data_IF_428782092320
#
_entry.id   IF_428782092320
#
_cell.length_a   1.000
_cell.length_b   1.000
_cell.length_c   1.000
_cell.angle_alpha   90.00
_cell.angle_beta   90.00
_cell.angle_gamma   90.00
#
_symmetry.space_group_name_H-M   'P 1'
#
loop_
_entity.id
_entity.type
_entity.pdbx_description
1 polymer ?
#
# COMPACT_ATOMS: atom_id res chain seq x y z
N UNK A 1 12.84 14.73 1.89
CA UNK A 1 12.01 14.22 2.00
C UNK A 1 11.39 15.26 3.36
N UNK A 2 9.86 15.79 2.93
CA UNK A 2 8.95 16.39 3.65
C UNK A 2 8.44 15.87 4.88
N UNK A 3 8.10 16.71 6.17
CA UNK A 3 7.75 15.54 7.50
C UNK A 3 6.45 14.89 7.04
N UNK A 4 5.13 15.55 5.82
CA UNK A 4 4.20 14.59 5.00
C UNK A 4 4.63 13.43 5.02
N UNK A 5 5.44 13.65 4.26
CA UNK A 5 6.00 12.08 2.95
C UNK A 5 6.53 11.05 4.12
N UNK A 6 7.30 11.55 5.29
CA UNK A 6 7.52 10.32 6.45
C UNK A 6 6.63 9.88 7.15
N UNK A 7 5.48 10.62 7.68
CA UNK A 7 4.09 10.26 8.03
C UNK A 7 3.54 9.05 6.86
N UNK A 8 3.57 10.08 5.63
CA UNK A 8 2.54 8.73 5.07
C UNK A 8 3.35 7.70 4.91
N UNK A 9 4.61 7.57 4.32
CA UNK A 9 5.19 6.25 4.23
C UNK A 9 4.95 5.30 5.51
N UNK A 10 5.41 6.13 6.59
CA UNK A 10 5.17 5.11 7.73
C UNK A 10 3.64 4.38 7.94
N UNK A 11 2.77 5.42 7.59
CA UNK A 11 1.23 5.37 7.34
C UNK A 11 1.14 3.77 6.63
N UNK A 12 2.08 3.78 5.21
CA UNK A 12 1.84 2.49 4.25
C UNK A 12 2.41 1.57 4.95
N UNK A 13 3.59 1.60 5.55
CA UNK A 13 4.21 0.39 6.43
C UNK A 13 3.11 -0.22 7.29
N UNK A 14 2.61 0.68 8.14
CA UNK A 14 1.43 -0.15 8.95
C UNK A 14 0.31 -0.76 8.40
N UNK A 15 -0.29 -0.44 7.22
CA UNK A 15 -1.74 -1.06 6.63
C UNK A 15 -0.91 -2.18 5.78
N UNK A 16 0.32 -2.18 5.05
CA UNK A 16 0.96 -3.34 4.33
C UNK A 16 1.58 -4.62 5.55
N UNK A 17 1.85 -3.63 6.88
CA UNK A 17 2.16 -5.11 7.85
C UNK A 17 0.48 -5.89 7.92
N UNK A 18 -0.34 -4.90 8.11
CA UNK A 18 -1.63 -5.55 8.35
C UNK A 18 -1.84 -6.66 7.14
N UNK A 19 -1.76 -6.23 6.11
CA UNK A 19 -2.12 -6.98 4.92
C UNK A 19 -0.95 -8.28 4.96
N UNK A 20 0.20 -8.43 5.61
CA UNK A 20 1.19 -9.39 5.26
C UNK A 20 0.57 -10.14 6.06
N UNK A 21 0.01 -9.50 8.00
CA UNK A 21 -0.70 -10.52 9.00
C UNK A 21 -1.32 -11.66 8.52
N UNK A 22 -2.67 -10.25 7.39
CA UNK A 22 -3.71 -11.64 6.73
C UNK A 22 -2.86 -12.79 6.14
N UNK A 23 -1.88 -12.14 5.10
CA UNK A 23 -1.41 -13.15 4.16
C UNK A 23 -1.03 -14.55 4.76
N UNK A 24 0.22 -14.11 6.02
CA UNK A 24 0.42 -15.46 6.79
C UNK A 24 -0.66 -16.27 7.70
N UNK A 25 -2.10 -15.47 7.94
CA UNK A 25 -3.05 -16.61 8.26
C UNK A 25 -3.50 -17.32 7.22
N UNK A 26 -3.58 -16.97 5.70
CA UNK A 26 -4.26 -17.59 4.47
C UNK A 26 -2.67 -18.79 4.39
N UNK A 27 -2.11 -19.13 5.36
CA UNK A 27 -0.61 -19.93 4.37
C UNK A 27 -1.19 -21.27 5.53
N UNK A 28 -1.89 -20.73 6.86
CA UNK A 28 -2.43 -21.74 7.95
C UNK A 28 -3.04 -23.12 7.02
N UNK A 29 -3.90 -23.02 6.07
CA UNK A 29 -4.81 -24.09 5.73
C UNK A 29 -3.75 -25.01 4.81
N UNK A 30 -2.76 -24.54 4.16
CA UNK A 30 -2.10 -25.00 2.90
C UNK A 30 -1.07 -26.32 3.43
N UNK A 31 -0.53 -26.67 4.46
CA UNK A 31 -0.28 -27.77 5.42
C UNK A 31 -1.21 -28.98 5.81
N UNK A 32 -2.40 -28.34 5.80
CA UNK A 32 -3.85 -29.07 6.39
C UNK A 32 -4.21 -29.69 4.98
N UNK A 33 -4.14 -28.90 4.08
CA UNK A 33 -4.38 -29.45 2.46
C UNK A 33 -3.58 -30.19 2.30
N UNK A 34 -2.49 -30.33 1.95
CA UNK A 34 -1.32 -31.41 1.83
C UNK A 34 -1.81 -32.37 2.59
N UNK A 35 -1.63 -32.80 3.86
CA UNK A 35 -1.97 -33.94 5.03
C UNK A 35 -3.36 -34.25 4.13
N UNK A 36 -4.46 -33.50 3.91
CA UNK A 36 -5.90 -34.24 3.22
C UNK A 36 -5.46 -35.00 2.14
N UNK A 37 -4.60 -34.34 0.91
CA UNK A 37 -4.29 -34.46 -0.55
C UNK A 37 -3.38 -36.05 -0.31
N UNK A 38 -2.72 -36.26 0.89
CA UNK A 38 -1.50 -37.46 1.50
C UNK A 38 -2.45 -38.21 1.62
N UNK A 39 -3.45 -38.06 2.60
CA UNK A 39 -3.94 -39.27 3.32
C UNK A 39 -5.34 -39.94 2.00
N UNK A 40 -5.54 -39.57 0.89
CA UNK A 40 -6.43 -39.98 -0.18
C UNK A 40 -5.34 -40.46 -1.12
N UNK A 41 -4.21 -40.65 -1.11
CA UNK A 41 -2.79 -41.25 -2.42
C UNK A 41 -2.90 -40.11 -3.44
N UNK A 42 -3.41 -39.21 -3.19
CA UNK A 42 -2.77 -38.34 -4.50
C UNK A 42 -1.99 -37.39 -4.56
N UNK A 43 -1.65 -37.01 -3.36
CA UNK A 43 0.19 -37.12 -3.04
C UNK A 43 0.75 -37.47 -1.98
N UNK A 44 1.89 -37.75 -2.36
CA UNK A 44 2.69 -39.05 -1.27
C UNK A 44 3.41 -37.86 -0.68
N UNK A 45 3.08 -36.88 0.36
CA UNK A 45 3.46 -36.02 1.27
C UNK A 45 4.31 -36.08 2.65
N UNK A 46 5.03 -36.69 3.22
CA UNK A 46 5.72 -37.16 4.57
C UNK A 46 4.45 -35.96 5.38
N UNK A 47 3.59 -36.79 7.00
CA UNK A 47 3.06 -36.14 7.62
C UNK A 47 3.87 -35.46 8.48
N UNK A 48 5.22 -35.92 8.81
CA UNK A 48 6.16 -35.03 9.86
C UNK A 48 6.46 -33.32 9.04
N UNK A 49 6.73 -33.59 7.64
CA UNK A 49 6.71 -32.32 6.76
C UNK A 49 5.67 -31.38 6.89
N UNK A 50 4.34 -31.84 6.66
CA UNK A 50 2.78 -31.27 6.85
C UNK A 50 3.07 -30.81 8.13
N UNK A 51 3.20 -31.18 9.33
CA UNK A 51 3.22 -30.84 10.58
C UNK A 51 4.23 -29.69 10.74
N UNK A 52 5.72 -30.03 10.55
CA UNK A 52 6.55 -28.57 10.75
C UNK A 52 5.92 -27.42 9.99
N UNK A 53 5.22 -27.36 8.35
CA UNK A 53 4.83 -26.43 8.11
C UNK A 53 3.71 -26.32 8.35
N UNK A 54 2.85 -26.45 9.11
CA UNK A 54 1.64 -26.16 10.32
C UNK A 54 1.82 -25.23 11.57
N UNK A 55 3.27 -26.15 11.74
CA UNK A 55 3.50 -25.19 13.47
C UNK A 55 4.46 -23.99 13.06
N UNK A 56 5.17 -24.18 11.40
CA UNK A 56 5.92 -22.73 11.45
C UNK A 56 4.76 -21.43 11.30
N UNK A 57 3.91 -22.12 9.99
CA UNK A 57 2.82 -20.89 9.70
C UNK A 57 2.21 -20.70 10.70
N UNK A 58 1.65 -21.31 11.56
CA UNK A 58 0.71 -20.85 12.66
C UNK A 58 1.51 -19.95 13.90
N UNK A 59 2.84 -20.36 14.19
CA UNK A 59 3.48 -19.77 15.29
C UNK A 59 4.13 -18.49 14.65
N UNK A 60 4.64 -18.63 13.58
CA UNK A 60 5.00 -16.67 13.19
C UNK A 60 3.49 -16.37 12.80
N UNK A 61 2.24 -16.86 12.30
CA UNK A 61 1.24 -15.67 12.39
C UNK A 61 0.81 -15.23 13.44
N UNK A 62 0.90 -15.83 14.38
CA UNK A 62 0.43 -15.87 15.40
C UNK A 62 1.01 -14.71 16.02
N UNK A 63 2.99 -14.85 16.30
CA UNK A 63 3.70 -14.42 17.02
C UNK A 63 3.82 -12.92 16.10
N UNK A 64 3.72 -12.46 14.50
CA UNK A 64 3.51 -11.53 13.88
C UNK A 64 1.66 -10.63 14.71
N UNK A 65 0.84 -11.24 14.60
CA UNK A 65 -0.16 -10.68 15.07
C UNK A 65 -0.29 -9.93 16.66
N UNK A 66 1.24 -10.60 17.52
CA UNK A 66 1.07 -10.25 18.64
C UNK A 66 2.16 -9.03 18.74
N UNK A 67 2.52 -8.65 17.75
CA UNK A 67 3.81 -7.95 17.81
C UNK A 67 3.42 -6.50 17.16
N UNK A 68 2.60 -6.75 15.72
CA UNK A 68 1.53 -6.11 15.46
C UNK A 68 0.69 -4.90 16.89
N UNK A 69 -0.08 -5.89 17.53
CA UNK A 69 -0.46 -5.57 18.22
C UNK A 69 -0.15 -4.59 19.94
N UNK A 70 1.14 -4.84 19.70
CA UNK A 70 2.38 -4.39 20.91
C UNK A 70 2.95 -3.08 20.00
N UNK A 71 2.29 -2.89 18.99
CA UNK A 71 2.75 -1.33 18.20
C UNK A 71 4.70 -1.44 18.23
N UNK A 72 5.08 -2.58 17.84
CA UNK A 72 6.80 -2.74 17.92
C UNK A 72 6.81 -1.93 16.68
N UNK A 73 8.36 -1.80 16.54
CA UNK A 73 8.86 -0.92 14.92
C UNK A 73 8.49 -1.42 14.18
N UNK A 74 7.82 -0.84 13.13
CA UNK A 74 6.95 -0.89 11.44
C UNK A 74 8.20 -1.58 10.79
N UNK A 75 9.21 -1.06 10.95
CA UNK A 75 10.06 -1.49 9.88
C UNK A 75 10.71 -2.89 10.45
N UNK A 76 10.89 -2.80 11.21
CA UNK A 76 11.06 -4.55 11.89
C UNK A 76 10.25 -5.48 11.85
N UNK A 77 8.99 -4.89 11.71
CA UNK A 77 7.69 -5.42 11.23
C UNK A 77 7.44 -5.74 9.89
N UNK A 78 8.22 -5.53 8.97
CA UNK A 78 8.11 -5.25 7.31
C UNK A 78 9.58 -6.53 7.34
N UNK A 79 10.64 -6.44 7.98
CA UNK A 79 11.75 -7.56 7.74
C UNK A 79 11.31 -8.30 7.77
N UNK A 80 10.54 -8.62 9.43
CA UNK A 80 9.96 -10.48 9.78
C UNK A 80 9.10 -10.90 8.51
N UNK A 81 7.95 -10.10 8.51
CA UNK A 81 6.96 -10.19 7.01
C UNK A 81 8.18 -11.14 6.14
N UNK A 82 8.65 -10.24 5.66
CA UNK A 82 8.98 -10.83 4.42
C UNK A 82 10.07 -11.68 4.70
N UNK A 83 10.63 -12.12 6.10
CA UNK A 83 11.72 -13.24 6.07
C UNK A 83 10.90 -14.28 6.54
N UNK A 84 8.88 -14.82 7.10
CA UNK A 84 8.32 -14.99 7.57
C UNK A 84 7.94 -15.70 6.19
N UNK A 85 6.93 -14.95 5.14
CA UNK A 85 6.97 -15.28 3.71
C UNK A 85 7.84 -16.02 3.54
N UNK A 86 8.90 -15.75 3.28
CA UNK A 86 9.91 -16.09 2.44
C UNK A 86 10.69 -17.52 2.80
N UNK A 87 10.79 -17.72 4.46
CA UNK A 87 10.83 -18.79 5.15
C UNK A 87 9.62 -20.07 4.74
N UNK A 88 8.35 -19.32 4.79
CA UNK A 88 7.23 -20.66 4.29
C UNK A 88 7.36 -21.05 2.72
N UNK A 89 7.62 -19.78 1.94
CA UNK A 89 7.93 -20.75 0.40
C UNK A 89 9.21 -21.62 0.45
N UNK A 90 10.42 -21.08 1.46
CA UNK A 90 11.06 -22.15 1.05
C UNK A 90 10.95 -23.44 1.58
N UNK A 91 10.22 -23.43 2.81
CA UNK A 91 9.82 -24.49 3.53
C UNK A 91 9.10 -25.78 2.06
N UNK A 92 8.05 -24.90 1.62
CA UNK A 92 7.21 -25.55 0.30
C UNK A 92 7.91 -26.19 -0.58
N UNK A 93 9.47 -25.27 -0.79
CA UNK A 93 10.55 -25.91 -1.69
C UNK A 93 11.20 -26.82 -1.51
N UNK A 94 11.34 -27.17 -0.36
CA UNK A 94 12.45 -28.04 0.23
C UNK A 94 11.87 -29.61 -0.50
N UNK A 95 10.50 -29.74 -0.36
CA UNK A 95 9.85 -30.60 -0.48
C UNK A 95 10.39 -31.23 -1.67
N UNK A 96 10.92 -31.91 -2.72
CA UNK A 96 11.11 -32.67 -4.33
C UNK A 96 9.38 -32.59 -4.86
N UNK A 97 8.20 -33.05 -4.20
CA UNK A 97 6.98 -33.32 -4.84
C UNK A 97 6.56 -32.22 -5.29
N UNK A 98 6.27 -30.93 -4.63
CA UNK A 98 5.87 -29.59 -4.79
C UNK A 98 6.48 -29.27 -5.65
N UNK A 99 6.54 -29.02 -6.92
CA UNK A 99 7.14 -27.95 -7.95
C UNK A 99 6.78 -26.56 -7.83
N UNK A 100 7.01 -25.67 -6.67
CA UNK A 100 6.30 -24.04 -6.52
C UNK A 100 7.39 -23.28 -6.91
N UNK A 101 7.72 -23.67 -7.93
CA UNK A 101 9.00 -22.02 -8.58
C UNK A 101 8.29 -21.04 -8.48
N UNK A 102 7.18 -21.28 -8.84
CA UNK A 102 6.19 -19.56 -8.64
C UNK A 102 6.08 -18.91 -7.35
N UNK A 103 5.46 -19.94 -6.28
CA UNK A 103 5.90 -19.22 -5.01
C UNK A 103 6.99 -18.32 -4.56
N UNK A 104 8.41 -18.73 -5.22
CA UNK A 104 9.38 -17.99 -4.87
C UNK A 104 9.23 -16.18 -5.59
N UNK A 105 8.41 -15.99 -6.43
CA UNK A 105 8.20 -14.73 -6.76
C UNK A 105 7.10 -14.05 -5.95
N UNK A 106 6.44 -15.12 -5.25
CA UNK A 106 5.45 -14.32 -4.24
C UNK A 106 6.01 -13.12 -2.74
N UNK A 107 7.27 -13.42 -1.99
CA UNK A 107 7.40 -12.63 -1.19
C UNK A 107 8.09 -11.18 -1.76
N UNK A 108 9.04 -11.25 -3.31
CA UNK A 108 9.28 -9.77 -4.11
C UNK A 108 8.06 -8.98 -4.09
N UNK A 109 7.08 -9.95 -4.74
CA UNK A 109 5.56 -8.64 -5.18
C UNK A 109 5.60 -8.06 -3.61
N UNK A 110 5.36 -8.91 -2.42
CA UNK A 110 4.84 -8.42 -0.83
C UNK A 110 5.93 -7.42 -0.96
N UNK A 111 6.90 -7.15 -1.08
CA UNK A 111 7.64 -6.20 -0.93
C UNK A 111 7.84 -4.79 -1.83
N UNK A 112 7.29 -5.12 -3.01
CA UNK A 112 6.37 -3.76 -4.19
C UNK A 112 5.45 -3.14 -3.24
N UNK A 113 4.93 -3.91 -2.24
CA UNK A 113 3.72 -3.15 -1.62
C UNK A 113 4.02 -2.11 -0.28
N UNK A 114 5.44 -2.04 -0.22
CA UNK A 114 6.58 -1.31 0.82
C UNK A 114 6.85 -0.07 0.05
N UNK A 115 6.71 -0.03 -1.53
CA UNK A 115 7.35 1.48 -1.82
C UNK A 115 9.07 1.23 -1.65
N UNK A 116 9.63 0.30 -1.20
CA UNK A 116 10.92 0.50 -0.89
C UNK A 116 11.92 -0.23 -2.12
N UNK A 117 12.52 0.52 -3.04
CA UNK A 117 13.32 -0.48 -4.11
C UNK A 117 13.88 -0.60 -3.50
N UNK A 118 14.78 -1.10 -2.62
CA UNK A 118 15.90 -1.66 -2.42
C UNK A 118 15.58 -2.61 -1.81
N UNK A 119 14.46 -2.83 -0.64
CA UNK A 119 14.07 -3.95 0.13
C UNK A 119 13.90 -4.75 -1.11
N UNK A 120 12.79 -4.66 -2.40
CA UNK A 120 12.51 -5.58 -2.80
C UNK A 120 13.62 -6.06 -4.30
N UNK A 121 14.82 -5.50 -4.32
CA UNK A 121 15.97 -5.88 -4.98
C UNK A 121 16.53 -7.32 -3.99
N UNK A 122 16.81 -7.00 -2.95
CA UNK A 122 17.25 -7.93 -1.71
C UNK A 122 16.32 -8.89 -1.58
N UNK A 123 15.21 -8.98 -1.58
CA UNK A 123 14.15 -9.78 -1.65
C UNK A 123 14.05 -11.06 -2.53
N UNK A 124 14.23 -10.24 -3.44
CA UNK A 124 14.18 -10.99 -4.90
C UNK A 124 15.97 -11.89 -4.95
N UNK A 125 16.57 -11.18 -4.81
CA UNK A 125 18.26 -12.17 -4.90
C UNK A 125 18.06 -12.68 -3.50
N UNK A 126 17.78 -12.63 -2.06
CA UNK A 126 17.44 -13.48 -1.74
C UNK A 126 16.24 -14.90 -1.78
N UNK A 127 15.37 -14.80 -2.40
CA UNK A 127 14.76 -15.53 -2.88
C UNK A 127 15.28 -16.57 -3.82
N UNK A 128 15.94 -16.42 -4.84
CA UNK A 128 16.87 -16.71 -6.06
C UNK A 128 17.82 -17.86 -4.80
N UNK A 129 18.34 -17.19 -4.13
CA UNK A 129 19.09 -17.98 -3.51
C UNK A 129 18.54 -19.13 -2.68
N UNK A 130 17.67 -19.27 -1.86
CA UNK A 130 16.56 -19.82 -1.12
C UNK A 130 16.14 -20.62 -2.45
N UNK A 131 15.74 -20.93 -3.64
CA UNK A 131 15.61 -21.74 -4.52
C UNK A 131 16.60 -22.42 -5.27
N UNK A 132 17.81 -22.01 -4.83
CA UNK A 132 19.03 -22.89 -5.86
C UNK A 132 19.32 -23.65 -4.55
N UNK A 133 19.14 -23.57 -3.39
CA UNK A 133 19.29 -23.70 -2.11
C UNK A 133 17.91 -25.62 -1.98
N UNK A 134 17.22 -25.34 -2.50
CA UNK A 134 15.61 -26.28 -2.75
C UNK A 134 16.00 -27.10 -4.00
N UNK A 135 16.88 -26.70 -5.03
CA UNK A 135 17.44 -27.42 -6.21
C UNK A 135 18.04 -28.44 -6.16
N UNK A 136 19.09 -27.67 -4.93
CA UNK A 136 20.29 -28.96 -4.82
C UNK A 136 19.70 -30.69 -4.56
N UNK A 137 19.00 -30.72 -3.05
CA UNK A 137 18.55 -31.46 -2.47
C UNK A 137 18.03 -32.27 -3.81
N UNK A 138 16.99 -31.78 -4.73
CA UNK A 138 15.94 -32.61 -5.09
C UNK A 138 16.76 -33.16 -6.50
N UNK A 139 18.15 -32.49 -6.78
CA UNK A 139 18.95 -33.00 -7.87
C UNK A 139 19.46 -34.93 -7.53
N UNK A 140 19.13 -35.38 -6.51
CA UNK A 140 19.92 -37.04 -5.98
C UNK A 140 18.33 -37.59 -5.74
N UNK A 141 16.96 -37.08 -5.60
CA UNK A 141 15.96 -37.68 -5.87
C UNK A 141 14.64 -37.47 -6.91
N UNK A 142 15.78 -37.14 -8.09
CA UNK A 142 14.92 -37.34 -9.51
C UNK A 142 15.73 -38.51 -10.19
N UNK A 143 14.58 -38.90 -10.54
CA UNK A 143 15.05 -40.16 -11.83
C UNK A 143 16.04 -39.60 -13.21
N UNK A 144 16.70 -39.77 -12.79
CA UNK A 144 17.78 -38.81 -13.84
C UNK A 144 17.56 -39.17 -15.64
N UNK A 145 17.13 -41.00 -15.60
CA UNK A 145 17.06 -41.11 -17.38
C UNK A 145 15.77 -40.08 -17.40
N UNK A 146 14.75 -40.20 -16.64
CA UNK A 146 13.49 -39.59 -17.30
C UNK A 146 14.03 -38.13 -17.27
N UNK A 147 15.00 -37.60 -16.75
CA UNK A 147 15.37 -36.19 -16.60
C UNK A 147 15.83 -35.91 -18.02
N UNK A 148 16.82 -36.48 -18.31
CA UNK A 148 17.80 -36.28 -19.56
C UNK A 148 18.80 -36.40 -19.11
N UNK A 149 19.79 -36.56 -18.07
CA UNK A 149 20.64 -35.98 -17.00
C UNK A 149 21.47 -37.22 -16.42
N UNK A 150 22.99 -37.23 -16.57
CA UNK A 150 23.44 -37.85 -17.02
C UNK A 150 23.77 -38.09 -14.99
N UNK A 151 24.23 -36.96 -14.57
CA UNK A 151 24.38 -36.75 -13.27
C UNK A 151 23.71 -36.01 -12.43
N UNK A 152 23.50 -35.67 -11.09
CA UNK A 152 22.89 -34.67 -10.45
C UNK A 152 23.28 -33.84 -10.47
N UNK A 153 24.71 -33.46 -10.50
CA UNK A 153 24.93 -32.15 -10.74
C UNK A 153 24.48 -31.55 -11.90
N UNK A 154 24.63 -32.52 -13.25
CA UNK A 154 24.01 -31.70 -14.64
C UNK A 154 22.95 -31.59 -14.64
N UNK A 155 21.91 -32.38 -14.12
CA UNK A 155 20.25 -31.81 -13.63
C UNK A 155 19.98 -30.82 -12.86
N UNK A 156 21.21 -30.45 -11.45
CA UNK A 156 20.91 -29.27 -11.15
C UNK A 156 21.29 -27.80 -11.40
N UNK A 157 22.54 -27.98 -12.72
CA UNK A 157 23.08 -26.90 -13.55
C UNK A 157 22.09 -26.40 -14.26
N UNK A 158 21.29 -27.41 -14.86
CA UNK A 158 20.18 -27.17 -16.23
C UNK A 158 19.50 -26.30 -15.99
N UNK A 159 18.65 -27.05 -14.86
CA UNK A 159 18.04 -25.95 -13.98
C UNK A 159 18.18 -25.12 -13.29
N UNK A 160 19.33 -24.63 -12.94
CA UNK A 160 19.75 -23.28 -12.14
C UNK A 160 19.95 -21.98 -13.80
N UNK A 161 20.44 -22.63 -14.38
CA UNK A 161 20.31 -21.81 -15.78
C UNK A 161 18.81 -21.59 -16.29
N UNK A 162 18.09 -21.89 -16.16
CA UNK A 162 15.90 -21.69 -15.69
C UNK A 162 16.24 -20.82 -15.46
N UNK A 163 15.82 -21.23 -13.73
CA UNK A 163 16.10 -20.34 -12.84
C UNK A 163 16.58 -18.85 -12.86
N UNK A 164 17.67 -19.41 -13.42
CA UNK A 164 18.60 -17.33 -13.72
C UNK A 164 17.77 -16.89 -14.59
N UNK A 165 17.18 -17.15 -16.10
CA UNK A 165 16.89 -16.41 -16.74
C UNK A 165 15.33 -16.11 -15.74
N UNK A 166 14.54 -16.81 -15.42
CA UNK A 166 13.35 -16.77 -14.67
C UNK A 166 13.00 -15.33 -13.76
N UNK A 167 14.26 -15.54 -13.07
CA UNK A 167 14.69 -14.47 -12.13
C UNK A 167 15.20 -13.25 -12.34
N UNK A 168 15.78 -13.50 -13.47
CA UNK A 168 15.77 -11.98 -14.37
C UNK A 168 14.65 -11.24 -14.74
N UNK A 169 13.82 -11.93 -15.16
CA UNK A 169 13.01 -11.65 -15.74
C UNK A 169 11.90 -10.81 -14.49
N UNK A 170 11.49 -12.18 -13.38
CA UNK A 170 11.11 -11.20 -12.22
C UNK A 170 11.96 -9.93 -11.42
N UNK A 171 13.48 -9.99 -11.48
CA UNK A 171 14.29 -8.99 -11.12
C UNK A 171 13.43 -7.58 -11.70
N UNK A 172 13.75 -7.44 -12.87
CA UNK A 172 13.40 -6.59 -14.08
C UNK A 172 11.61 -5.57 -13.65
N UNK A 173 11.17 -6.96 -13.81
CA UNK A 173 9.10 -6.93 -13.21
C UNK A 173 9.18 -5.81 -12.44
N UNK A 174 9.51 -6.86 -10.66
CA UNK A 174 9.47 -6.07 -9.77
C UNK A 174 10.60 -5.20 -9.34
N UNK A 175 11.56 -4.74 -9.83
CA UNK A 175 11.94 -3.10 -9.88
C UNK A 175 11.31 -2.30 -10.59
N UNK A 176 10.74 -2.12 -11.60
CA UNK A 176 9.82 -1.78 -12.28
C UNK A 176 8.30 -1.37 -11.90
N UNK A 177 7.69 -2.35 -11.08
CA UNK A 177 6.45 -1.90 -10.17
C UNK A 177 7.04 -1.80 -9.22
N UNK A 178 8.30 -1.22 -8.56
CA UNK A 178 8.06 -0.75 -6.90
C UNK A 178 8.87 0.36 -7.01
N UNK A 179 9.15 0.96 -8.80
CA UNK A 179 10.01 2.16 -9.33
C UNK A 179 8.59 2.63 -9.66
N UNK A 180 7.69 1.99 -10.58
CA UNK A 180 6.44 3.23 -10.83
C UNK A 180 5.60 2.98 -9.69
N UNK A 181 5.17 2.22 -8.75
CA UNK A 181 4.60 2.19 -7.44
C UNK A 181 5.42 3.68 -6.44
N UNK A 182 6.43 3.44 -6.77
CA UNK A 182 7.03 4.86 -5.63
C UNK A 182 6.72 6.23 -6.39
N UNK A 183 7.18 6.27 -7.77
CA UNK A 183 6.73 7.76 -8.13
C UNK A 183 5.44 7.84 -8.05
N UNK A 184 4.63 7.12 -8.44
CA UNK A 184 2.91 7.15 -8.32
C UNK A 184 2.44 7.59 -6.82
N UNK A 185 3.06 7.07 -5.99
CA UNK A 185 2.98 7.89 -4.43
C UNK A 185 3.24 9.07 -4.12
N UNK A 186 4.50 9.29 -4.48
CA UNK A 186 5.47 10.80 -4.72
C UNK A 186 4.31 11.44 -5.58
N UNK A 187 3.56 11.78 -6.70
CA UNK A 187 2.85 12.08 -7.54
C UNK A 187 1.18 12.27 -6.62
N UNK A 188 1.17 11.48 -5.82
CA UNK A 188 -0.23 11.61 -5.23
C UNK A 188 -0.13 12.17 -4.26
N UNK A 189 0.95 12.34 -3.28
CA UNK A 189 1.31 13.20 -2.02
C UNK A 189 1.64 15.13 -2.38
N UNK A 190 2.30 14.93 -3.80
CA UNK A 190 2.46 15.95 -4.45
C UNK A 190 0.95 16.69 -4.58
N UNK A 191 -0.38 15.89 -5.40
CA UNK A 191 -1.48 16.31 -5.79
C UNK A 191 -1.89 17.06 -4.42
N UNK A 192 -2.13 16.11 -3.34
CA UNK A 192 -2.49 16.19 -2.26
C UNK A 192 -1.92 17.66 -0.60
N UNK A 193 -1.20 18.03 -1.53
CA UNK A 193 -0.17 19.09 -0.61
C UNK A 193 -0.90 19.79 -1.88
N UNK A 194 -0.69 20.68 -2.75
CA UNK A 194 -1.21 21.35 -4.08
C UNK A 194 -2.47 21.30 -3.66
N UNK A 195 -3.18 20.45 -3.34
CA UNK A 195 -5.23 20.25 -3.28
C UNK A 195 -5.19 21.47 -1.63
N UNK A 196 -4.65 20.51 -0.84
CA UNK A 196 -4.83 21.07 0.50
C UNK A 196 -4.61 23.20 0.59
N UNK A 197 -2.97 23.59 0.04
CA UNK A 197 -2.90 24.79 -0.57
C UNK A 197 -4.24 25.67 -0.84
N UNK A 198 -4.91 24.65 -2.07
CA UNK A 198 -5.78 25.50 -2.85
C UNK A 198 -6.93 25.46 -1.63
N UNK A 199 -7.35 24.60 -1.28
CA UNK A 199 -8.37 24.82 -0.39
C UNK A 199 -8.10 25.77 0.93
N UNK A 200 -7.10 25.84 1.58
CA UNK A 200 -6.86 26.89 2.06
C UNK A 200 -7.15 28.21 1.60
N UNK A 201 -6.95 29.07 0.58
CA UNK A 201 -6.82 29.73 -0.04
C UNK A 201 -8.24 30.17 -0.16
N UNK A 202 -8.64 29.13 -1.01
CA UNK A 202 -10.36 29.07 -1.09
C UNK A 202 -11.02 29.65 -0.27
N UNK A 203 -10.56 29.08 1.29
CA UNK A 203 -11.42 29.39 2.61
C UNK A 203 -11.43 30.61 3.04
N UNK A 204 -9.75 31.44 2.87
CA UNK A 204 -9.45 32.56 3.10
C UNK A 204 -10.06 33.81 1.64
N UNK A 205 -10.12 33.49 1.13
CA UNK A 205 -11.20 33.85 -0.35
C UNK A 205 -12.64 33.92 -0.01
N UNK A 206 -13.29 33.27 0.94
CA UNK A 206 -14.70 32.71 1.11
C UNK A 206 -15.19 34.00 2.45
N UNK A 207 -13.91 33.79 3.65
CA UNK A 207 -13.65 34.77 4.38
C UNK A 207 -13.54 36.10 3.84
N UNK A 208 -13.04 36.86 2.94
CA UNK A 208 -13.32 37.86 2.25
C UNK A 208 -14.24 38.28 2.15
N UNK A 209 -15.07 37.67 1.04
CA UNK A 209 -16.29 37.74 0.48
C UNK A 209 -17.23 37.69 1.72
N UNK A 210 -17.64 37.12 2.53
CA UNK A 210 -18.27 36.93 3.40
C UNK A 210 -18.39 38.72 4.49
N UNK A 211 -17.15 39.17 4.50
CA UNK A 211 -16.73 40.09 5.13
C UNK A 211 -17.16 41.53 4.09
N UNK A 212 -16.86 41.63 2.60
CA UNK A 212 -17.49 42.60 1.68
C UNK A 212 -18.73 42.44 1.59
N UNK A 213 -19.52 41.40 1.58
CA UNK A 213 -20.76 41.12 1.85
C UNK A 213 -21.83 41.92 2.76
N UNK A 214 -21.25 41.75 3.62
CA UNK A 214 -21.35 42.34 5.21
C UNK A 214 -21.50 44.21 5.31
N UNK A 215 -20.80 44.39 4.49
CA UNK A 215 -20.01 46.05 4.66
C UNK A 215 -21.25 46.35 3.56
N UNK A 216 -21.19 45.49 2.67
CA UNK A 216 -22.09 46.22 1.43
C UNK A 216 -23.66 46.14 1.81
N UNK A 217 -24.22 45.36 2.24
CA UNK A 217 -25.22 45.35 3.14
C UNK A 217 -25.53 46.53 4.01
N UNK A 218 -24.36 46.86 4.80
CA UNK A 218 -24.27 48.11 5.62
C UNK A 218 -24.53 49.28 5.15
N UNK A 219 -23.97 49.32 3.53
CA UNK A 219 -23.87 50.51 3.13
C UNK A 219 -24.89 50.93 2.27
N UNK A 220 -25.79 49.34 1.46
CA UNK A 220 -26.70 49.71 1.22
C UNK A 220 -27.79 50.25 1.85
N UNK A 221 -28.31 49.92 3.90
CA UNK A 221 -29.05 50.17 4.68
C UNK A 221 -29.06 51.84 4.78
N UNK A 222 -27.51 52.17 4.41
CA UNK A 222 -27.19 53.63 5.28
C UNK A 222 -27.50 54.56 3.84
N UNK A 223 -27.48 54.27 2.52
CA UNK A 223 -28.18 54.38 1.23
C UNK A 223 -29.89 54.67 1.60
N UNK A 224 -30.25 53.79 1.71
CA UNK A 224 -31.82 53.88 2.07
C UNK A 224 -32.21 54.73 3.23
N UNK A 225 -31.57 54.57 4.36
CA UNK A 225 -31.71 55.43 4.86
C UNK A 225 -31.51 57.02 4.72
N UNK A 226 -30.39 57.67 3.96
CA UNK A 226 -29.98 59.00 3.35
C UNK A 226 -31.16 59.34 2.09
N UNK A 227 -31.41 58.08 1.64
CA UNK A 227 -32.80 58.15 0.51
C UNK A 227 -33.83 58.70 0.91
N UNK A 228 -34.23 58.33 2.03
CA UNK A 228 -35.34 58.36 2.36
C UNK A 228 -35.80 59.79 3.96
N UNK A 229 -34.57 60.13 4.05
CA UNK A 229 -34.68 61.33 4.76
C UNK A 229 -34.12 62.44 3.76
N UNK A 230 -33.76 62.85 2.70
CA UNK A 230 -33.99 63.10 1.35
C UNK A 230 -35.44 63.53 0.58
N UNK A 231 -36.34 62.26 0.98
CA UNK A 231 -37.43 62.11 0.05
C UNK A 231 -38.44 63.43 1.17
N UNK A 232 -38.19 63.15 2.68
CA UNK A 232 -38.89 63.16 3.87
C UNK A 232 -38.77 65.26 3.92
N UNK A 233 -37.41 65.39 3.60
CA UNK A 233 -36.85 66.61 3.34
C UNK A 233 -37.53 67.55 1.95
N UNK A 234 -37.47 66.86 1.44
CA UNK A 234 -38.13 67.54 -0.83
C UNK A 234 -39.54 67.75 0.11
N UNK A 235 -40.01 66.98 0.88
CA UNK A 235 -42.10 67.01 0.78
C UNK A 235 -41.94 68.00 2.00
N UNK A 236 -40.90 68.18 2.89
CA UNK A 236 -41.59 69.62 3.69
C UNK A 236 -41.22 70.51 3.00
N UNK A 237 -39.86 70.77 2.21
CA UNK A 237 -40.02 71.96 1.95
C UNK A 237 -40.75 71.83 0.66
N UNK A 238 -41.44 71.46 -0.14
CA UNK A 238 -43.06 71.10 -0.70
C UNK A 238 -44.37 72.14 -0.57
N UNK A 239 -44.51 70.72 1.16
CA UNK A 239 -45.41 71.23 1.84
C UNK A 239 -45.17 73.74 2.81
N UNK A 240 -43.96 73.41 3.33
CA UNK A 240 -43.62 74.98 3.34
C UNK A 240 -44.31 76.09 2.16
N UNK A 241 -43.76 75.14 1.45
CA UNK A 241 -43.98 76.68 -0.62
C UNK A 241 -45.56 76.54 -0.33
N UNK A 242 -46.44 75.34 -0.67
CA UNK A 242 -47.84 75.76 -0.60
C UNK A 242 -48.65 76.43 0.20
N UNK A 243 -47.95 76.26 1.65
CA UNK A 243 -48.52 77.24 2.98
C UNK A 243 -48.05 78.42 2.80
N UNK A 244 -46.91 79.15 1.78
CA UNK A 244 -46.70 80.57 1.71
C UNK A 244 -47.71 80.74 0.17
N UNK A 245 -47.57 80.14 -0.72
CA UNK A 245 -48.81 80.34 -1.86
C UNK A 245 -50.32 80.46 -1.73
N UNK A 246 -50.50 79.49 -0.16
CA UNK A 246 -51.91 79.91 -0.31
C UNK A 246 -52.70 80.74 0.79
N UNK A 247 -51.65 81.87 1.06
CA UNK A 247 -52.07 82.75 1.91
C UNK A 247 -51.77 84.71 0.94
N UNK A 248 -51.91 83.93 -0.61
CA UNK A 248 -51.97 85.64 -1.53
C UNK A 248 -53.46 85.63 -1.89
N UNK A 249 -54.35 84.45 -1.84
CA UNK A 249 -55.39 85.13 -2.45
C UNK A 249 -56.45 85.80 -1.60
#
# INVERSE_FOLDING_TARGET
MSINDEVFFNENIVNVNKKVCTILFCTIPVPVVFAALSAVDIWIVPHAYSLGVFLYSTILSFLYRYLIKKNVNQVFLMYMGIMATSGFVFLLGIEGIITITISFAFPPFITCLYYNRKVTKWTTFVCFLLSCICYWPRSFNVPLVLAGAETPFYWFVKNIIGLVIEYIFLFILTDYMSSRTHNTLQSLVKSMETTEKAYGELKESNKKVKLINGQLQQKNTQLAETQFKIIQFVAECLGSHDLFTGRHV
#
